data_IF_657595480228
#
_entry.id   IF_657595480228
#
_cell.length_a   1.000
_cell.length_b   1.000
_cell.length_c   1.000
_cell.angle_alpha   90.00
_cell.angle_beta   90.00
_cell.angle_gamma   90.00
#
_symmetry.space_group_name_H-M   'P 1'
#
loop_
_entity.id
_entity.type
_entity.pdbx_description
1 polymer ?
#
# COMPACT_ATOMS: atom_id res chain seq x y z
N UNK A 1 16.59 -6.88 -20.61
CA UNK A 1 15.24 -6.32 -20.25
C UNK A 1 13.99 -5.93 -20.54
N UNK A 2 12.86 -7.05 -20.80
CA UNK A 2 11.91 -6.31 -22.03
C UNK A 2 11.59 -5.60 -21.08
N UNK A 3 11.31 -4.26 -22.24
CA UNK A 3 10.71 -3.16 -22.19
C UNK A 3 9.20 -3.29 -21.93
N UNK A 4 8.69 -3.15 -20.86
CA UNK A 4 7.52 -3.27 -20.88
C UNK A 4 6.57 -1.89 -20.88
N UNK A 5 5.74 -1.91 -21.57
CA UNK A 5 4.63 -0.28 -21.85
C UNK A 5 3.95 -0.26 -20.85
N UNK A 6 3.78 -1.15 -19.59
CA UNK A 6 3.44 -0.92 -18.24
C UNK A 6 4.06 0.54 -17.63
N UNK A 7 2.69 1.31 -17.04
CA UNK A 7 3.13 2.21 -15.94
C UNK A 7 3.58 1.22 -15.15
N UNK A 8 4.97 2.04 -14.28
CA UNK A 8 5.67 1.97 -13.60
C UNK A 8 5.46 2.51 -11.91
N UNK A 9 5.04 2.11 -11.22
CA UNK A 9 5.35 2.91 -9.45
C UNK A 9 6.80 2.50 -8.72
N UNK A 10 8.04 3.46 -8.51
CA UNK A 10 9.07 3.31 -8.51
C UNK A 10 9.11 3.74 -6.89
N UNK A 11 9.01 2.56 -6.21
CA UNK A 11 10.07 3.45 -4.58
C UNK A 11 11.10 3.09 -4.16
N UNK A 12 11.56 4.84 -3.75
CA UNK A 12 12.71 4.61 -3.53
C UNK A 12 13.30 4.92 -2.03
N UNK A 13 14.27 4.21 -1.84
CA UNK A 13 15.16 4.06 -0.27
C UNK A 13 16.15 4.75 -0.38
N UNK A 14 16.40 5.89 0.68
CA UNK A 14 17.47 6.62 0.97
C UNK A 14 18.56 6.17 1.83
N UNK A 15 17.81 5.27 2.28
CA UNK A 15 18.47 4.68 3.70
C UNK A 15 19.77 3.65 3.54
N UNK A 16 20.82 3.88 4.21
CA UNK A 16 22.04 2.71 4.47
C UNK A 16 21.59 1.46 4.87
N UNK A 17 20.48 1.37 4.50
CA UNK A 17 19.71 0.00 5.04
C UNK A 17 18.30 -0.09 4.55
N UNK A 18 18.24 -1.85 4.31
CA UNK A 18 16.98 -2.19 3.68
C UNK A 18 15.67 -1.43 4.40
N UNK A 19 14.78 -1.56 4.10
CA UNK A 19 13.64 -0.89 4.39
C UNK A 19 12.08 -2.14 4.36
N UNK A 20 11.95 -2.49 5.07
CA UNK A 20 10.14 -3.15 4.93
C UNK A 20 9.10 -2.35 5.83
N UNK A 21 8.08 -1.99 4.51
CA UNK A 21 7.46 -0.76 5.28
C UNK A 21 6.23 -1.01 4.45
N UNK A 22 5.12 -0.59 5.22
CA UNK A 22 3.98 -0.36 4.65
C UNK A 22 3.64 1.20 4.23
N UNK A 23 3.64 1.58 2.70
CA UNK A 23 3.74 2.25 1.97
C UNK A 23 2.42 3.30 1.76
N UNK A 24 2.11 4.01 2.16
CA UNK A 24 1.01 5.11 1.66
C UNK A 24 1.33 5.67 0.14
N UNK A 25 0.67 5.72 -0.66
CA UNK A 25 1.17 5.98 -1.86
C UNK A 25 -0.03 6.49 -3.07
N UNK A 26 0.11 7.30 -4.09
CA UNK A 26 -1.52 7.32 -5.12
C UNK A 26 -1.39 7.28 -6.36
N UNK A 27 -2.31 6.17 -7.08
CA UNK A 27 -1.74 5.45 -8.39
C UNK A 27 -2.96 6.16 -9.09
N UNK A 28 -2.58 7.05 -10.46
CA UNK A 28 -3.21 7.56 -11.31
C UNK A 28 -2.95 7.01 -12.72
N UNK A 29 -4.55 6.19 -13.08
CA UNK A 29 -4.45 5.38 -14.49
C UNK A 29 -5.67 5.57 -15.46
N UNK A 30 -5.68 5.25 -16.19
CA UNK A 30 -6.50 4.69 -17.07
C UNK A 30 -7.48 3.88 -16.68
N UNK A 31 -7.99 3.92 -16.32
CA UNK A 31 -8.59 2.54 -15.86
C UNK A 31 -9.85 2.22 -15.11
N UNK A 32 -10.90 1.55 -14.67
CA UNK A 32 -11.66 1.11 -13.07
C UNK A 32 -11.00 0.58 -12.00
N UNK A 33 -9.75 -0.25 -12.74
CA UNK A 33 -8.98 -0.92 -11.72
C UNK A 33 -7.78 -1.29 -12.54
N UNK A 34 -6.65 -2.48 -11.62
CA UNK A 34 -5.46 -2.38 -12.05
C UNK A 34 -5.19 -3.86 -11.32
N UNK A 35 -4.04 -4.23 -11.55
CA UNK A 35 -3.07 -5.05 -10.75
C UNK A 35 -1.83 -4.11 -10.88
N UNK A 36 -0.73 -5.18 -9.79
CA UNK A 36 0.42 -4.60 -9.32
C UNK A 36 1.36 -6.07 -9.17
N UNK A 37 2.69 -6.25 -10.56
CA UNK A 37 3.35 -6.90 -10.68
C UNK A 37 4.95 -6.70 -10.07
N UNK A 38 5.82 -7.45 -9.70
CA UNK A 38 6.76 -7.06 -9.60
C UNK A 38 8.18 -7.60 -10.52
N UNK A 39 9.34 -7.39 -10.79
CA UNK A 39 9.95 -7.62 -11.55
C UNK A 39 10.20 -9.02 -12.33
N UNK A 40 9.98 -10.03 -11.68
CA UNK A 40 9.44 -11.35 -11.62
C UNK A 40 8.28 -11.49 -12.61
N UNK A 41 7.28 -10.65 -12.38
CA UNK A 41 5.80 -10.77 -13.10
C UNK A 41 5.12 -11.56 -11.76
N UNK A 42 5.22 -11.23 -11.03
CA UNK A 42 4.61 -12.20 -9.24
C UNK A 42 3.78 -10.87 -9.05
N UNK A 43 2.54 -11.20 -8.56
CA UNK A 43 1.43 -10.43 -7.99
C UNK A 43 1.74 -9.76 -6.55
N UNK A 44 1.74 -8.39 -7.08
CA UNK A 44 1.75 -7.99 -5.32
C UNK A 44 0.11 -7.47 -4.90
N UNK A 45 0.46 -7.76 -3.76
CA UNK A 45 -0.95 -7.36 -2.79
C UNK A 45 -0.98 -6.26 -1.80
N UNK A 46 -2.40 -5.23 -2.64
CA UNK A 46 -2.38 -3.93 -2.13
C UNK A 46 -3.75 -3.71 -1.11
N UNK A 47 -3.96 -2.71 -0.43
CA UNK A 47 -5.28 -2.26 0.38
C UNK A 47 -5.71 -0.80 -0.71
N UNK A 48 -6.58 -0.81 -0.86
CA UNK A 48 -7.21 0.34 -1.66
C UNK A 48 -8.05 0.96 -0.15
N UNK A 49 -7.24 2.39 0.03
CA UNK A 49 -7.94 3.12 1.13
C UNK A 49 -8.89 4.54 0.75
N UNK A 50 -8.71 4.49 -0.83
CA UNK A 50 -9.60 5.53 -1.35
C UNK A 50 -9.62 5.58 -2.76
N UNK A 51 -11.02 5.24 -3.63
CA UNK A 51 -10.89 5.34 -4.65
C UNK A 51 -11.69 6.86 -5.32
N UNK A 52 -10.96 7.66 -6.46
CA UNK A 52 -12.07 8.34 -6.98
C UNK A 52 -12.03 8.61 -8.57
N UNK A 53 -13.02 9.04 -9.07
CA UNK A 53 -12.71 9.79 -10.74
C UNK A 53 -12.29 10.78 -10.53
N UNK A 54 -11.13 11.02 -11.37
CA UNK A 54 -10.71 12.34 -11.95
C UNK A 54 -11.25 12.89 -12.84
N UNK A 55 -11.29 14.14 -13.23
CA UNK A 55 -11.37 14.80 -14.97
C UNK A 55 -9.95 14.60 -15.40
N UNK A 56 -10.22 14.09 -16.56
CA UNK A 56 -9.38 13.64 -17.52
C UNK A 56 -8.45 14.89 -17.89
N UNK A 57 -9.06 16.18 -17.86
CA UNK A 57 -8.63 17.51 -18.67
C UNK A 57 -7.55 18.04 -17.44
N UNK A 58 -7.60 17.76 -16.19
CA UNK A 58 -6.29 17.74 -15.24
C UNK A 58 -5.04 17.22 -15.44
N UNK A 59 -5.00 15.92 -16.27
CA UNK A 59 -3.92 15.17 -16.74
C UNK A 59 -3.49 15.48 -18.09
N UNK A 60 -4.24 15.52 -18.83
CA UNK A 60 -3.92 16.19 -20.37
C UNK A 60 -5.47 16.33 -20.98
N UNK A 61 -5.02 17.78 -20.89
CA UNK A 61 -6.10 18.57 -21.94
C UNK A 61 -6.73 18.21 -23.32
N UNK A 62 -6.03 17.84 -23.95
CA UNK A 62 -6.10 17.09 -25.46
C UNK A 62 -7.37 15.96 -25.54
N UNK A 63 -7.32 15.21 -23.91
CA UNK A 63 -7.84 13.67 -24.21
C UNK A 63 -9.88 14.15 -24.20
N UNK A 64 -9.78 15.13 -23.90
CA UNK A 64 -11.40 15.30 -23.24
C UNK A 64 -12.62 15.60 -25.21
N UNK A 65 -11.31 15.53 -26.26
CA UNK A 65 -12.15 15.24 -27.24
C UNK A 65 -13.21 14.29 -27.85
N UNK A 66 -12.77 13.13 -27.40
CA UNK A 66 -13.16 11.69 -27.78
C UNK A 66 -13.55 11.15 -27.05
N UNK A 67 -15.33 11.60 -26.74
CA UNK A 67 -16.28 11.03 -25.51
C UNK A 67 -16.37 9.68 -25.37
N UNK A 68 -15.58 8.75 -25.71
CA UNK A 68 -15.07 7.54 -25.38
C UNK A 68 -14.00 6.53 -24.72
N UNK A 69 -13.80 7.19 -23.24
CA UNK A 69 -12.34 7.43 -22.70
C UNK A 69 -12.84 6.44 -21.46
N UNK A 70 -11.76 5.42 -21.05
CA UNK A 70 -12.33 4.63 -19.61
C UNK A 70 -11.68 5.93 -18.72
N UNK A 71 -12.52 5.45 -17.36
CA UNK A 71 -12.63 6.53 -16.42
C UNK A 71 -11.12 6.71 -15.93
N UNK A 72 -11.15 8.14 -15.26
CA UNK A 72 -9.18 8.70 -15.10
C UNK A 72 -9.45 8.26 -13.76
N UNK A 73 -9.19 7.42 -12.80
CA UNK A 73 -9.08 7.14 -11.63
C UNK A 73 -7.70 7.64 -10.42
N UNK A 74 -7.95 7.75 -9.10
CA UNK A 74 -7.24 8.19 -8.72
C UNK A 74 -7.05 7.47 -7.42
N UNK A 75 -6.44 5.96 -6.94
CA UNK A 75 -6.75 5.38 -6.22
C UNK A 75 -5.30 5.66 -4.92
N UNK A 76 -5.87 5.95 -3.46
CA UNK A 76 -5.09 6.05 -2.79
C UNK A 76 -4.46 4.78 -2.33
N UNK A 77 -3.26 3.98 -1.99
CA UNK A 77 -3.14 2.46 -1.81
C UNK A 77 -2.27 2.58 -0.88
N UNK A 78 -2.46 1.51 -0.19
CA UNK A 78 -1.46 1.07 1.00
C UNK A 78 -0.76 -0.49 0.68
N UNK A 79 0.39 -0.44 -0.01
CA UNK A 79 1.63 -1.65 -0.10
C UNK A 79 2.77 -1.73 0.84
N UNK A 80 2.99 -3.12 1.04
CA UNK A 80 4.15 -3.43 2.09
C UNK A 80 4.91 -4.08 0.79
N UNK A 81 5.86 -3.49 1.27
CA UNK A 81 7.17 -3.76 0.21
C UNK A 81 8.99 -3.90 0.98
N UNK A 82 9.65 -4.37 0.55
CA UNK A 82 11.04 -4.64 0.62
C UNK A 82 11.59 -3.60 -0.25
N UNK A 83 12.11 -2.36 0.56
CA UNK A 83 13.21 -1.30 -0.37
C UNK A 83 14.58 -1.55 -0.54
N UNK A 84 15.13 -1.80 -0.49
CA UNK A 84 17.02 -1.85 -0.36
C UNK A 84 17.63 -1.16 -0.31
N UNK A 85 18.55 -1.20 0.17
CA UNK A 85 19.56 0.14 0.65
C UNK A 85 20.00 0.63 -0.32
N UNK A 86 19.93 2.54 0.04
CA UNK A 86 20.09 3.09 -0.61
C UNK A 86 20.52 2.92 -2.46
N UNK A 87 18.69 2.13 -2.81
CA UNK A 87 18.13 1.72 -3.80
C UNK A 87 16.57 1.83 -4.22
N UNK A 88 16.20 1.41 -5.26
CA UNK A 88 15.12 1.01 -5.43
C UNK A 88 13.95 -0.08 -5.57
N UNK A 89 12.68 0.18 -5.42
CA UNK A 89 11.77 -1.34 -6.37
C UNK A 89 10.77 -0.88 -7.19
N UNK A 90 10.64 -1.46 -8.38
CA UNK A 90 9.76 -0.98 -9.59
C UNK A 90 9.11 -2.08 -9.42
N UNK A 91 7.63 -1.39 -9.72
CA UNK A 91 6.60 -2.38 -9.57
C UNK A 91 5.77 -1.84 -10.98
N UNK A 92 4.88 -2.74 -11.43
CA UNK A 92 4.49 -2.65 -13.10
C UNK A 92 2.76 -2.54 -12.83
N UNK A 93 2.40 -1.66 -13.38
CA UNK A 93 0.97 -1.18 -13.40
C UNK A 93 0.29 -2.06 -14.70
N UNK A 94 -0.74 -2.65 -13.95
CA UNK A 94 -1.65 -3.86 -15.42
C UNK A 94 -2.73 -2.76 -15.19
N UNK A 95 -3.19 -2.28 -15.93
CA UNK A 95 -4.34 -1.28 -16.01
C UNK A 95 -5.84 -1.94 -17.02
N UNK A 96 -7.05 -2.01 -15.82
CA UNK A 96 -8.02 -3.22 -16.13
C UNK A 96 -8.05 -4.62 -15.97
N UNK A 97 -6.68 -4.94 -15.50
CA UNK A 97 -6.87 -6.10 -14.94
C UNK A 97 -6.95 -6.15 -13.41
N UNK A 98 -7.47 -7.56 -13.26
CA UNK A 98 -8.41 -7.95 -11.50
C UNK A 98 -6.55 -7.87 -10.84
N UNK A 99 -7.20 -6.88 -9.63
CA UNK A 99 -5.84 -6.45 -8.35
C UNK A 99 -5.87 -7.62 -7.47
N UNK A 100 -4.30 -8.07 -6.97
CA UNK A 100 -4.98 -8.71 -5.74
C UNK A 100 -4.87 -8.02 -4.52
N UNK A 101 -6.19 -7.40 -4.33
CA UNK A 101 -6.55 -6.37 -3.45
C UNK A 101 -6.72 -7.29 -2.19
N UNK A 102 -6.17 -6.63 -0.87
CA UNK A 102 -6.56 -7.33 0.59
C UNK A 102 -7.51 -6.27 1.13
N UNK A 103 -8.82 -7.40 1.41
CA UNK A 103 -9.79 -6.77 2.17
C UNK A 103 -8.92 -6.96 3.57
N UNK A 104 -9.30 -5.95 4.57
CA UNK A 104 -9.00 -5.73 5.79
C UNK A 104 -9.75 -6.63 6.70
N UNK A 105 -8.76 -7.47 7.52
CA UNK A 105 -9.34 -8.00 8.59
C UNK A 105 -10.28 -7.61 9.22
N UNK A 106 -11.72 -8.21 9.82
CA UNK A 106 -12.58 -7.69 10.58
C UNK A 106 -11.80 -7.38 12.02
N UNK A 107 -12.19 -6.28 12.72
CA UNK A 107 -11.55 -5.96 13.73
C UNK A 107 -11.72 -6.93 15.03
N UNK A 108 -11.04 -7.62 14.80
CA UNK A 108 -10.53 -8.23 16.28
C UNK A 108 -10.62 -7.75 17.40
N UNK A 109 -11.51 -7.92 18.99
CA UNK A 109 -11.65 -7.59 19.83
C UNK A 109 -10.85 -6.56 20.63
N UNK A 110 -10.38 -5.57 20.60
CA UNK A 110 -9.47 -4.63 20.74
C UNK A 110 -8.08 -5.17 21.23
N UNK A 111 -7.83 -6.22 19.89
CA UNK A 111 -6.56 -6.70 19.91
C UNK A 111 -5.65 -6.42 18.62
N UNK A 112 -4.90 -6.07 19.02
CA UNK A 112 -3.35 -6.15 17.71
C UNK A 112 -2.36 -7.05 17.99
N UNK A 113 -1.98 -8.15 16.35
CA UNK A 113 -1.11 -8.87 16.71
C UNK A 113 -0.34 -9.09 15.48
N UNK A 114 0.68 -9.25 15.55
CA UNK A 114 1.62 -9.51 14.11
C UNK A 114 2.59 -10.76 15.53
N UNK A 115 4.07 -11.17 14.04
CA UNK A 115 4.68 -12.24 14.66
C UNK A 115 5.56 -12.01 15.57
N UNK A 116 5.62 -10.73 16.12
CA UNK A 116 6.52 -9.78 17.01
C UNK A 116 5.85 -9.55 18.20
N UNK A 117 4.68 -8.97 18.21
CA UNK A 117 4.27 -8.23 18.83
C UNK A 117 2.55 -8.55 19.36
N UNK A 118 1.96 -8.64 20.47
CA UNK A 118 0.49 -8.99 20.64
C UNK A 118 0.10 -7.34 21.54
N UNK A 119 -0.71 -6.77 20.99
CA UNK A 119 -1.14 -4.99 21.52
C UNK A 119 -2.73 -5.55 22.13
N UNK A 120 -2.77 -4.93 23.12
CA UNK A 120 -4.20 -4.87 23.65
C UNK A 120 -4.56 -3.87 24.27
N UNK A 121 -6.04 -2.96 23.68
CA UNK A 121 -6.23 -1.95 24.66
C UNK A 121 -6.87 -2.19 25.89
N UNK A 122 -6.46 -1.71 27.07
CA UNK A 122 -7.53 -1.71 28.74
C UNK A 122 -8.70 -0.80 28.32
N UNK A 123 -9.44 -1.32 29.18
CA UNK A 123 -10.52 -0.80 30.02
C UNK A 123 -10.61 1.00 29.58
N UNK A 124 -9.25 1.60 30.68
CA UNK A 124 -8.96 2.85 30.75
C UNK A 124 -8.22 3.29 29.75
N UNK A 125 -7.96 2.67 28.69
CA UNK A 125 -7.53 3.69 27.57
C UNK A 125 -6.34 3.44 27.17
N UNK A 126 -5.84 2.78 28.38
CA UNK A 126 -4.22 1.90 28.21
C UNK A 126 -4.07 0.83 27.43
N UNK A 127 -2.26 0.65 26.92
CA UNK A 127 -1.77 -0.30 26.29
C UNK A 127 -1.19 -1.27 27.04
N UNK A 128 -1.81 -2.67 26.98
CA UNK A 128 -0.77 -3.77 27.11
C UNK A 128 0.21 -4.30 25.83
N UNK A 129 1.39 -4.16 26.06
CA UNK A 129 2.52 -4.61 25.14
C UNK A 129 3.14 -6.04 25.56
N UNK A 130 3.01 -6.97 24.75
CA UNK A 130 3.33 -8.19 25.24
C UNK A 130 4.59 -8.42 23.61
N UNK A 131 5.86 -8.42 24.30
CA UNK A 131 7.17 -8.93 23.26
C UNK A 131 6.77 -10.70 23.09
N UNK A 132 6.31 -10.95 21.92
CA UNK A 132 6.49 -12.63 22.06
C UNK A 132 7.84 -13.08 21.96
N UNK A 133 8.82 -12.93 21.90
CA UNK A 133 10.43 -13.58 21.04
C UNK A 133 10.70 -13.49 23.26
N UNK A 134 10.26 -12.62 23.60
CA UNK A 134 11.20 -12.48 24.98
C UNK A 134 10.50 -12.75 26.16
N UNK A 135 8.97 -12.66 25.95
CA UNK A 135 7.39 -12.82 26.69
C UNK A 135 7.50 -12.06 27.49
N UNK A 136 8.10 -10.94 27.58
CA UNK A 136 8.39 -9.57 28.32
C UNK A 136 6.95 -9.19 28.26
N UNK A 137 6.58 -8.06 29.48
CA UNK A 137 4.76 -7.83 29.06
C UNK A 137 5.42 -6.71 29.96
N UNK A 138 4.61 -4.90 29.05
CA UNK A 138 4.42 -3.97 29.32
C UNK A 138 3.24 -3.18 29.67
N UNK A 139 2.51 -3.71 30.86
CA UNK A 139 1.67 -2.88 31.02
C UNK A 139 1.61 -1.46 31.25
N UNK A 140 0.43 -0.65 31.15
CA UNK A 140 -0.11 1.00 31.21
C UNK A 140 0.91 2.30 30.50
N UNK A 141 1.08 1.41 29.37
CA UNK A 141 1.57 2.43 28.28
C UNK A 141 0.75 3.45 27.78
N UNK A 142 0.86 4.63 27.70
CA UNK A 142 0.51 5.83 27.38
C UNK A 142 1.11 6.48 26.75
N UNK A 143 0.71 6.06 25.35
CA UNK A 143 1.61 7.48 24.03
C UNK A 143 1.38 8.62 24.29
N UNK A 144 2.40 9.44 24.19
CA UNK A 144 2.21 10.81 24.19
C UNK A 144 2.90 11.32 23.37
N UNK A 145 1.91 12.47 22.18
CA UNK A 145 1.98 12.60 21.20
C UNK A 145 3.02 13.70 20.99
#
# INVERSE_FOLDING_TARGET
MPQSDADKLVLFNLMPWPREEVINTTVRLRGSQFNLRDGRGQPVPYFIRHAREIDPGLIDRQIVHYGNYDPFMEFDIQISQIVPSMGYRTLYIEANQLGNVVTPKSKTEGILENAFWQIALNEDGSLRLVDKDSGVRYDDRVFHN
#
